data_IF_446328205944
#
_entry.id   IF_446328205944
#
_cell.length_a   1.000
_cell.length_b   1.000
_cell.length_c   1.000
_cell.angle_alpha   90.00
_cell.angle_beta   90.00
_cell.angle_gamma   90.00
#
_symmetry.space_group_name_H-M   'P 1'
#
loop_
_entity.id
_entity.type
_entity.pdbx_description
1 polymer ?
#
# COMPACT_ATOMS: atom_id res chain seq x y z
N UNK A 1 -23.65 -9.75 -8.81
CA UNK A 1 -23.02 -8.46 -8.97
C UNK A 1 -21.41 -9.12 -9.42
N UNK A 2 -20.76 -8.72 -10.53
CA UNK A 2 -19.67 -9.21 -10.58
C UNK A 2 -18.65 -8.00 -10.05
N UNK A 3 -18.22 -8.92 -8.91
CA UNK A 3 -17.00 -8.02 -8.19
C UNK A 3 -15.59 -7.99 -9.41
N UNK A 4 -15.51 -6.20 -9.76
CA UNK A 4 -14.41 -6.10 -10.39
C UNK A 4 -12.80 -6.78 -9.33
N UNK A 5 -11.99 -6.61 -10.40
CA UNK A 5 -10.66 -7.29 -9.30
C UNK A 5 -10.18 -5.72 -8.88
N UNK A 6 -10.51 -4.79 -9.22
CA UNK A 6 -10.39 -3.21 -8.36
C UNK A 6 -10.70 -3.93 -6.90
N UNK A 7 -12.05 -3.89 -6.83
CA UNK A 7 -13.28 -4.17 -5.73
C UNK A 7 -12.13 -5.60 -5.19
N UNK A 8 -11.96 -6.36 -5.32
CA UNK A 8 -11.00 -7.76 -4.87
C UNK A 8 -9.79 -6.76 -3.90
N UNK A 9 -9.25 -6.10 -4.75
CA UNK A 9 -8.01 -5.30 -4.35
C UNK A 9 -8.24 -4.99 -3.09
N UNK A 10 -8.96 -3.89 -3.60
CA UNK A 10 -9.93 -2.63 -2.12
C UNK A 10 -10.24 -3.21 -0.99
N UNK A 11 -10.86 -4.44 -1.00
CA UNK A 11 -11.42 -5.47 0.06
C UNK A 11 -9.99 -5.90 0.79
N UNK A 12 -8.88 -7.06 -0.24
CA UNK A 12 -7.80 -6.88 0.32
C UNK A 12 -6.90 -6.26 1.08
N UNK A 13 -6.66 -5.15 0.49
CA UNK A 13 -5.94 -4.05 1.58
C UNK A 13 -6.49 -3.38 2.38
N UNK A 14 -8.04 -3.67 3.08
CA UNK A 14 -8.43 -3.45 3.76
C UNK A 14 -8.92 -4.28 4.91
N UNK A 15 -8.30 -5.51 4.21
CA UNK A 15 -8.54 -6.96 5.59
C UNK A 15 -7.04 -7.02 6.18
N UNK A 16 -5.86 -6.73 5.03
CA UNK A 16 -4.75 -6.84 5.81
C UNK A 16 -4.16 -5.72 6.24
N UNK A 17 -4.39 -4.92 6.04
CA UNK A 17 -4.52 -3.56 6.64
C UNK A 17 -5.39 -2.71 7.26
N UNK A 18 -6.18 -3.49 8.63
CA UNK A 18 -6.99 -2.59 9.51
C UNK A 18 -6.10 -1.39 9.75
N UNK A 19 -7.30 -0.35 9.34
CA UNK A 19 -6.83 0.77 10.23
C UNK A 19 -7.26 0.54 11.58
N UNK A 20 -6.41 0.18 12.74
CA UNK A 20 -6.34 0.48 13.81
C UNK A 20 -6.81 1.28 14.21
N UNK A 21 -8.11 1.81 14.81
CA UNK A 21 -8.55 2.76 15.32
C UNK A 21 -9.96 3.20 14.62
N UNK A 22 -11.13 2.46 14.12
CA UNK A 22 -12.38 3.45 14.77
C UNK A 22 -12.93 2.09 15.21
N UNK A 23 -13.72 2.47 16.50
CA UNK A 23 -14.39 1.87 17.16
C UNK A 23 -15.80 2.56 16.79
N UNK A 24 -15.39 3.24 16.27
CA UNK A 24 -16.93 4.23 14.84
C UNK A 24 -16.50 2.79 13.31
N UNK A 25 -17.72 2.57 13.20
CA UNK A 25 -17.58 1.26 12.29
C UNK A 25 -17.90 2.59 10.39
N UNK A 26 -17.33 3.61 10.38
CA UNK A 26 -17.29 4.59 9.61
C UNK A 26 -16.31 3.58 8.15
N UNK A 27 -16.65 2.80 7.07
CA UNK A 27 -16.24 2.68 6.28
C UNK A 27 -15.08 3.56 5.86
N UNK A 28 -13.73 3.78 5.85
CA UNK A 28 -13.48 4.57 5.53
C UNK A 28 -12.73 4.30 4.20
N UNK A 29 -12.94 4.93 2.95
CA UNK A 29 -12.71 4.65 1.80
C UNK A 29 -11.00 5.03 1.78
N UNK A 30 -10.34 4.25 1.74
CA UNK A 30 -9.13 4.12 1.40
C UNK A 30 -8.65 4.83 0.06
N UNK A 31 -8.72 5.76 0.15
CA UNK A 31 -8.88 6.54 -1.97
C UNK A 31 -7.68 6.00 -2.35
N UNK A 32 -8.07 5.61 -3.45
CA UNK A 32 -6.77 4.69 -4.15
C UNK A 32 -5.33 4.71 -4.60
N UNK A 33 -5.32 6.52 -4.54
CA UNK A 33 -4.36 7.62 -4.55
C UNK A 33 -3.74 7.98 -3.24
N UNK A 34 -3.96 7.60 -1.83
CA UNK A 34 -3.56 7.48 -0.80
C UNK A 34 -2.82 6.57 -0.80
N UNK A 35 -1.16 7.44 -0.45
CA UNK A 35 0.03 6.70 0.79
C UNK A 35 0.08 5.47 1.99
N UNK A 36 -0.48 4.23 1.40
CA UNK A 36 -0.05 3.51 2.83
C UNK A 36 0.91 3.31 3.55
N UNK A 37 2.17 4.31 3.32
CA UNK A 37 3.22 4.65 3.89
C UNK A 37 2.94 5.65 4.86
N UNK A 38 1.92 6.64 4.98
CA UNK A 38 1.60 7.23 5.94
C UNK A 38 0.34 6.82 6.84
N UNK A 39 0.18 5.48 6.69
CA UNK A 39 -1.71 5.10 7.85
C UNK A 39 -0.38 3.84 8.10
N UNK A 40 0.15 2.96 7.48
CA UNK A 40 0.83 2.00 7.76
C UNK A 40 2.61 2.17 8.17
N UNK A 41 3.27 1.42 8.90
CA UNK A 41 4.26 1.06 8.96
C UNK A 41 5.12 0.22 7.73
N UNK A 42 6.25 0.18 7.80
CA UNK A 42 7.02 -0.78 6.75
C UNK A 42 6.80 -2.07 6.59
N UNK A 43 7.00 -2.51 7.74
CA UNK A 43 7.00 -3.89 7.89
C UNK A 43 5.25 -4.36 7.99
N UNK A 44 4.14 -3.40 8.32
CA UNK A 44 2.93 -3.86 7.64
C UNK A 44 2.57 -4.05 6.33
N UNK A 45 3.00 -3.22 5.75
CA UNK A 45 3.16 -2.78 4.41
C UNK A 45 3.70 -3.94 3.66
N UNK A 46 5.17 -4.07 4.25
CA UNK A 46 5.69 -5.74 3.51
C UNK A 46 5.30 -6.94 3.05
N UNK A 47 4.47 -7.20 4.33
CA UNK A 47 3.26 -8.65 5.39
C UNK A 47 2.26 -8.32 3.98
N UNK A 48 1.86 -7.13 3.78
CA UNK A 48 0.55 -7.00 2.87
C UNK A 48 0.89 -7.00 1.52
N UNK A 49 1.92 -6.42 0.77
CA UNK A 49 2.49 -6.13 -0.21
C UNK A 49 2.49 -8.14 -0.99
N UNK A 50 3.64 -8.67 -0.09
CA UNK A 50 3.33 -10.42 0.07
C UNK A 50 2.93 -10.94 -0.17
N UNK A 51 1.65 -11.02 1.11
CA UNK A 51 0.27 -11.66 0.55
C UNK A 51 -0.47 -11.37 -0.85
N UNK A 52 -0.68 -10.02 -1.03
CA UNK A 52 -1.46 -9.30 -2.11
C UNK A 52 -0.48 -10.19 -3.39
N UNK A 53 1.20 -10.17 -3.93
CA UNK A 53 1.42 -10.70 -4.80
C UNK A 53 1.44 -12.40 -4.68
N UNK A 54 1.01 -13.05 -3.74
CA UNK A 54 0.66 -14.30 -3.60
C UNK A 54 -0.95 -14.21 -4.10
N UNK A 55 -1.66 -13.59 -3.36
CA UNK A 55 -3.18 -14.07 -3.47
C UNK A 55 -3.49 -13.35 -5.07
N UNK A 56 -2.88 -12.85 -5.43
CA UNK A 56 -3.16 -12.12 -7.00
C UNK A 56 -2.85 -12.93 -8.40
N UNK A 57 -1.51 -13.59 -7.76
CA UNK A 57 -0.76 -14.17 -8.66
C UNK A 57 0.06 -13.39 -9.17
N UNK A 58 0.14 -11.81 -8.64
CA UNK A 58 1.68 -10.82 -9.43
C UNK A 58 2.49 -11.42 -9.40
N UNK A 59 3.22 -11.21 -10.32
CA UNK A 59 5.11 -11.56 -10.23
C UNK A 59 5.33 -10.08 -9.81
N UNK A 60 6.20 -10.16 -8.57
CA UNK A 60 6.34 -8.67 -7.90
C UNK A 60 7.59 -8.23 -8.52
N UNK A 61 8.21 -8.65 -9.65
CA UNK A 61 9.29 -7.95 -10.44
C UNK A 61 10.04 -6.63 -10.31
N UNK A 62 10.91 -6.92 -9.31
CA UNK A 62 11.97 -6.09 -8.62
C UNK A 62 11.05 -5.64 -7.61
N UNK A 63 10.34 -5.53 -7.22
CA UNK A 63 9.59 -4.75 -6.01
C UNK A 63 10.39 -4.79 -4.69
N UNK A 64 10.96 -3.70 -4.19
CA UNK A 64 11.70 -3.41 -3.43
C UNK A 64 10.72 -2.28 -1.96
N UNK A 65 10.92 -2.96 -0.92
CA UNK A 65 10.36 -1.78 0.40
C UNK A 65 11.07 -1.00 0.19
N UNK A 66 12.60 -1.02 0.22
CA UNK A 66 13.70 -0.11 -0.05
C UNK A 66 13.57 0.94 -1.07
N UNK A 67 12.95 1.04 -2.07
CA UNK A 67 12.36 1.76 -2.88
C UNK A 67 11.10 3.18 -2.50
N UNK A 68 10.27 2.35 -1.38
CA UNK A 68 9.41 3.32 -0.90
C UNK A 68 9.87 3.77 0.52
N UNK A 69 10.61 3.07 1.33
CA UNK A 69 11.01 3.47 2.42
C UNK A 69 12.30 4.18 2.34
N UNK A 70 13.11 5.06 3.47
CA UNK A 70 12.17 5.45 4.78
C UNK A 70 11.11 6.60 3.84
N UNK A 71 10.16 5.97 4.15
CA UNK A 71 8.71 7.40 3.90
C UNK A 71 9.04 8.75 4.47
N UNK A 72 9.08 8.32 6.21
CA UNK A 72 9.17 9.79 7.14
C UNK A 72 10.64 9.25 7.64
N UNK A 73 11.88 9.96 6.96
CA UNK A 73 13.17 10.77 8.16
C UNK A 73 12.84 11.47 9.10
N UNK A 74 12.85 10.41 10.33
CA UNK A 74 13.09 11.60 11.48
C UNK A 74 14.23 12.14 11.24
N UNK A 75 14.26 13.18 10.66
CA UNK A 75 15.86 14.06 10.67
C UNK A 75 16.12 14.44 12.53
N UNK A 76 17.12 13.88 12.83
CA UNK A 76 17.93 14.28 14.41
C UNK A 76 17.64 15.66 14.68
N UNK A 77 17.79 16.47 13.69
CA UNK A 77 18.28 17.91 13.52
C UNK A 77 17.12 18.86 13.29
N UNK A 78 15.83 18.02 12.32
CA UNK A 78 14.77 18.85 11.95
C UNK A 78 13.33 18.45 12.51
N UNK A 79 12.34 19.42 12.84
CA UNK A 79 11.36 18.83 13.44
C UNK A 79 10.21 18.87 12.61
N UNK A 80 10.76 18.30 11.26
CA UNK A 80 9.84 18.41 10.16
C UNK A 80 9.84 17.09 9.12
N UNK A 81 9.59 16.35 9.50
CA UNK A 81 9.20 14.80 8.46
C UNK A 81 9.74 15.66 6.62
N UNK A 82 10.68 15.23 6.55
CA UNK A 82 10.91 15.67 5.16
C UNK A 82 10.52 14.20 4.72
N UNK A 83 9.47 14.43 3.82
CA UNK A 83 8.93 13.40 2.75
C UNK A 83 9.79 13.35 1.36
N UNK A 84 11.35 12.42 1.66
CA UNK A 84 12.03 12.29 0.66
C UNK A 84 11.25 11.90 -0.55
N UNK A 85 11.27 12.99 -2.12
CA UNK A 85 11.06 12.42 -3.29
C UNK A 85 10.79 11.01 -3.70
N UNK A 86 10.27 10.32 -3.03
CA UNK A 86 9.83 8.76 -2.91
C UNK A 86 8.17 8.82 -3.11
N UNK A 87 8.16 7.74 -4.64
CA UNK A 87 7.05 6.94 -4.83
C UNK A 87 6.05 6.61 -3.88
N UNK A 88 4.87 7.56 -3.37
CA UNK A 88 4.17 6.65 -2.77
C UNK A 88 3.56 5.42 -3.01
N UNK A 89 3.43 4.43 -2.26
CA UNK A 89 2.73 3.26 -2.46
C UNK A 89 1.00 3.63 -1.85
N UNK A 90 0.46 3.16 -3.13
CA UNK A 90 -0.85 3.55 -3.10
C UNK A 90 -1.63 2.17 -3.57
N UNK A 91 -3.24 2.40 -3.23
CA UNK A 91 -3.81 1.01 -3.74
C UNK A 91 -4.01 0.94 -4.93
N UNK A 92 -4.15 2.04 -5.42
CA UNK A 92 -3.86 2.11 -7.06
C UNK A 92 -2.97 1.29 -7.98
N UNK A 93 -1.78 1.99 -7.21
CA UNK A 93 -0.28 0.70 -8.01
C UNK A 93 -0.64 -0.60 -7.71
N UNK A 94 -1.70 -1.08 -6.71
CA UNK A 94 -1.63 -2.44 -6.83
C UNK A 94 -2.92 -2.94 -7.38
N UNK A 95 -4.02 -1.90 -7.93
CA UNK A 95 -5.00 -2.18 -8.56
C UNK A 95 -4.28 -2.80 -10.18
N UNK A 96 -3.71 -1.80 -10.23
CA UNK A 96 -3.15 -1.62 -12.02
C UNK A 96 -2.00 -2.65 -11.87
N UNK A 97 -1.09 -3.27 -11.08
CA UNK A 97 -0.33 -4.41 -11.07
C UNK A 97 -1.15 -5.80 -11.13
N UNK A 98 -2.40 -6.26 -10.38
CA UNK A 98 -3.59 -6.56 -10.08
C UNK A 98 -3.94 -6.98 -11.92
N UNK A 99 -4.29 -5.99 -12.16
CA UNK A 99 -4.72 -6.24 -13.68
C UNK A 99 -3.56 -6.57 -14.99
N UNK A 100 -2.53 -5.94 -14.74
CA UNK A 100 -1.47 -6.77 -15.38
C UNK A 100 -0.91 -7.95 -15.57
N UNK A 101 -0.87 -8.28 -13.99
CA UNK A 101 -0.13 -9.52 -13.37
C UNK A 101 1.14 -9.27 -13.17
N UNK A 102 1.65 -8.10 -12.98
CA UNK A 102 3.05 -8.01 -12.42
C UNK A 102 2.96 -6.58 -12.40
N UNK A 103 3.94 -6.38 -11.26
CA UNK A 103 4.54 -5.25 -10.59
C UNK A 103 4.61 -4.17 -11.72
N UNK A 104 4.31 -2.89 -12.00
CA UNK A 104 4.63 -1.95 -12.42
C UNK A 104 5.69 -0.86 -12.34
N UNK A 105 6.12 -1.29 -10.92
CA UNK A 105 6.67 0.36 -10.14
C UNK A 105 7.96 0.31 -9.71
N UNK A 106 9.26 0.12 -10.16
CA UNK A 106 10.46 0.06 -9.47
C UNK A 106 11.24 0.80 -8.80
#
# INVERSE_FOLDING_TARGET
>A
MNMTIEDKVREFVKSELPLVTSLFMKKIDIDDDTPLQNLHEADDIAEMAERFFSHFNVQPAGFSLNSYYPWKVKSVFSRRAINQNKIPLTVGMFIESAKAGYWLYN
#
